data_IF_305686830629
#
_entry.id   IF_305686830629
#
_cell.length_a   1.000
_cell.length_b   1.000
_cell.length_c   1.000
_cell.angle_alpha   90.00
_cell.angle_beta   90.00
_cell.angle_gamma   90.00
#
_symmetry.space_group_name_H-M   'P 1'
#
loop_
_entity.id
_entity.type
_entity.pdbx_description
1 polymer ?
#
# COMPACT_ATOMS: atom_id res chain seq x y z
N UNK A 1 11.69 -12.95 0.05
CA UNK A 1 11.02 -12.52 1.32
C UNK A 1 9.80 -11.80 0.85
N UNK A 2 8.62 -11.70 2.03
CA UNK A 2 7.74 -10.91 1.42
C UNK A 2 7.71 -9.21 1.22
N UNK A 3 7.32 -8.89 0.64
CA UNK A 3 7.14 -7.68 0.26
C UNK A 3 5.82 -7.03 1.13
N UNK A 4 5.98 -5.66 2.46
CA UNK A 4 5.31 -4.70 2.51
C UNK A 4 5.07 -3.59 1.65
N UNK A 5 3.95 -3.53 1.45
CA UNK A 5 3.22 -2.32 0.93
C UNK A 5 1.83 -1.84 2.06
N UNK A 6 1.69 -0.54 2.20
CA UNK A 6 0.69 0.09 2.62
C UNK A 6 -0.27 0.97 1.57
N UNK A 7 -1.72 0.75 2.12
CA UNK A 7 -2.81 1.54 1.35
C UNK A 7 -2.21 3.05 1.86
N UNK A 8 -2.11 3.48 0.83
CA UNK A 8 -1.76 5.13 0.37
C UNK A 8 -3.31 5.83 0.24
N UNK A 9 -4.38 5.08 -0.30
CA UNK A 9 -5.53 5.35 -0.74
C UNK A 9 -6.82 4.29 -0.13
N UNK A 10 -8.01 4.57 -0.09
CA UNK A 10 -9.18 3.70 -0.05
C UNK A 10 -9.54 2.76 -1.55
N UNK A 11 -9.47 1.78 -1.38
CA UNK A 11 -9.98 0.65 -2.26
C UNK A 11 -10.55 -0.11 -2.49
N UNK A 12 -11.11 -0.80 -3.49
CA UNK A 12 -11.94 -1.91 -3.16
C UNK A 12 -10.94 -3.28 -3.87
N UNK A 13 -11.02 -4.32 -3.44
CA UNK A 13 -10.46 -5.44 -4.68
C UNK A 13 -11.41 -6.68 -4.52
N UNK A 14 -12.20 -7.33 -5.96
CA UNK A 14 -12.30 -8.40 -5.82
C UNK A 14 -12.00 -9.66 -5.70
N UNK A 15 -11.89 -10.38 -4.52
CA UNK A 15 -11.06 -11.76 -4.60
C UNK A 15 -11.70 -12.76 -5.47
N UNK A 16 -10.88 -13.34 -6.14
CA UNK A 16 -11.40 -14.34 -7.27
C UNK A 16 -11.47 -15.72 -6.35
N UNK A 17 -12.68 -16.25 -6.63
CA UNK A 17 -12.68 -17.68 -6.16
C UNK A 17 -12.39 -18.24 -7.31
N UNK A 18 -12.33 -19.75 -6.53
CA UNK A 18 -12.19 -21.13 -7.29
C UNK A 18 -12.80 -22.12 -7.02
N UNK A 19 -13.90 -21.67 -6.67
CA UNK A 19 -15.26 -22.73 -6.18
C UNK A 19 -15.80 -23.11 -6.97
N UNK A 20 -16.47 -24.21 -7.84
CA UNK A 20 -17.17 -25.17 -8.51
C UNK A 20 -18.00 -24.76 -8.99
N UNK A 21 -18.65 -24.34 -7.48
CA UNK A 21 -20.04 -24.26 -7.84
C UNK A 21 -20.95 -22.90 -7.15
N UNK A 22 -20.54 -21.95 -6.88
CA UNK A 22 -20.97 -20.83 -7.29
C UNK A 22 -20.23 -19.35 -7.72
N UNK A 23 -20.78 -18.33 -8.29
CA UNK A 23 -20.01 -16.85 -8.43
C UNK A 23 -20.22 -16.32 -6.97
N UNK A 24 -18.93 -16.20 -6.03
CA UNK A 24 -18.93 -15.63 -4.90
C UNK A 24 -18.24 -14.58 -5.09
N UNK A 25 -18.70 -13.10 -5.32
CA UNK A 25 -18.47 -11.96 -5.32
C UNK A 25 -18.05 -11.88 -3.53
N UNK A 26 -17.05 -11.60 -3.16
CA UNK A 26 -16.46 -10.95 -2.58
C UNK A 26 -15.45 -9.84 -2.32
N UNK A 27 -16.12 -8.35 -1.81
CA UNK A 27 -15.17 -7.54 -2.16
C UNK A 27 -14.91 -7.24 -1.37
N UNK A 28 -13.28 -6.99 -0.66
CA UNK A 28 -12.61 -6.80 0.38
C UNK A 28 -13.00 -4.99 -0.16
N UNK A 29 -12.22 -4.36 0.85
CA UNK A 29 -12.59 -2.53 1.34
C UNK A 29 -11.09 -2.53 1.81
N UNK A 30 -10.04 -1.75 1.29
CA UNK A 30 -9.06 -1.26 1.73
C UNK A 30 -8.93 -0.20 2.42
N UNK A 31 -8.54 0.58 3.55
CA UNK A 31 -8.75 1.78 4.33
C UNK A 31 -7.12 2.26 4.21
N UNK A 32 -7.11 3.30 3.79
CA UNK A 32 -5.80 4.18 4.13
C UNK A 32 -5.07 4.00 5.38
N UNK A 33 -3.78 3.11 5.23
CA UNK A 33 -2.92 2.62 6.11
C UNK A 33 -3.03 1.39 6.69
N UNK A 34 -4.22 0.76 5.71
CA UNK A 34 -4.25 -0.95 5.77
C UNK A 34 -2.68 -1.73 5.15
N UNK A 35 -1.80 -2.36 6.03
CA UNK A 35 -1.02 -3.26 5.46
C UNK A 35 -1.28 -4.37 4.79
N UNK A 36 -0.23 -4.89 3.81
CA UNK A 36 -0.20 -5.79 2.75
C UNK A 36 1.01 -6.38 2.59
N UNK A 37 0.93 -6.97 3.37
CA UNK A 37 1.61 -8.18 3.09
C UNK A 37 2.22 -9.24 1.90
N UNK A 38 2.96 -8.97 0.83
CA UNK A 38 2.53 -9.89 -0.35
C UNK A 38 4.17 -11.42 -0.04
N UNK A 39 3.48 -12.62 0.36
CA UNK A 39 3.75 -13.20 0.94
C UNK A 39 4.98 -14.26 -0.21
N UNK A 40 6.17 -14.71 -0.24
CA UNK A 40 6.41 -15.70 -1.32
C UNK A 40 6.00 -16.74 -1.84
N UNK A 41 4.69 -17.29 -1.12
CA UNK A 41 3.83 -18.44 -1.63
C UNK A 41 2.68 -17.91 -2.31
N UNK A 42 3.38 -18.52 -3.67
CA UNK A 42 2.71 -18.48 -5.13
C UNK A 42 1.95 -19.39 -5.80
N UNK A 43 0.91 -19.47 -6.48
CA UNK A 43 0.43 -20.13 -7.02
C UNK A 43 -0.01 -20.10 -8.44
N UNK A 44 0.29 -20.73 -9.31
CA UNK A 44 0.13 -20.82 -10.57
C UNK A 44 -1.79 -21.23 -10.70
N UNK A 45 -2.40 -20.39 -11.58
CA UNK A 45 -3.59 -21.04 -11.69
C UNK A 45 -3.93 -21.27 -13.39
N UNK A 46 -5.43 -21.22 -13.60
CA UNK A 46 -5.74 -21.19 -15.31
C UNK A 46 -5.64 -19.35 -15.61
N UNK A 47 -6.14 -18.84 -14.47
CA UNK A 47 -6.02 -16.84 -14.78
C UNK A 47 -5.18 -16.50 -14.36
N UNK A 48 -3.62 -17.20 -14.27
CA UNK A 48 -2.33 -16.74 -14.13
C UNK A 48 -1.72 -16.84 -12.62
N UNK A 49 -0.42 -16.02 -12.34
CA UNK A 49 -0.42 -16.25 -11.28
C UNK A 49 -0.89 -15.21 -10.29
N UNK A 50 -0.91 -15.85 -8.74
CA UNK A 50 -1.40 -15.66 -7.61
C UNK A 50 -0.30 -15.43 -6.44
N UNK A 51 -0.11 -14.47 -5.46
CA UNK A 51 0.58 -14.35 -4.70
C UNK A 51 0.08 -14.65 -3.07
N UNK A 52 0.16 -15.12 -2.13
CA UNK A 52 -1.01 -15.02 -0.84
C UNK A 52 -0.43 -13.77 0.08
N UNK A 53 -1.26 -13.00 0.10
CA UNK A 53 -0.92 -11.53 0.28
C UNK A 53 -2.08 -11.92 2.00
N UNK A 54 -1.42 -11.26 3.01
CA UNK A 54 -1.84 -11.13 4.32
C UNK A 54 -2.22 -9.57 4.81
N UNK A 55 -3.16 -9.17 4.89
CA UNK A 55 -4.10 -7.71 5.40
C UNK A 55 -3.74 -7.81 6.97
N UNK A 56 -3.04 -6.64 7.02
CA UNK A 56 -3.04 -6.34 9.17
C UNK A 56 -2.40 -7.16 9.96
N UNK A 57 -1.93 -8.80 9.28
CA UNK A 57 -1.30 -9.60 9.83
C UNK A 57 -2.59 -10.63 10.59
N UNK A 58 -4.06 -10.08 10.22
CA UNK A 58 -5.24 -10.73 10.39
C UNK A 58 -5.73 -11.66 8.84
N UNK A 59 -5.95 -11.45 7.84
CA UNK A 59 -6.33 -11.69 6.74
C UNK A 59 -5.43 -12.08 5.76
N UNK A 60 -5.97 -13.46 5.20
CA UNK A 60 -5.70 -13.68 3.96
C UNK A 60 -5.87 -14.27 3.16
N UNK A 61 -5.52 -14.11 1.77
CA UNK A 61 -6.32 -14.63 0.49
C UNK A 61 -5.23 -14.63 -0.52
N UNK A 62 -5.67 -15.67 -1.86
CA UNK A 62 -4.87 -15.08 -2.95
C UNK A 62 -4.79 -14.04 -3.79
N UNK A 63 -4.07 -13.13 -4.33
CA UNK A 63 -4.56 -11.84 -5.00
C UNK A 63 -3.53 -12.25 -6.21
N UNK A 64 -4.37 -12.05 -7.65
CA UNK A 64 -3.38 -11.85 -8.91
C UNK A 64 -2.23 -10.83 -8.83
N UNK A 65 -1.15 -11.26 -9.09
CA UNK A 65 0.01 -10.34 -9.33
C UNK A 65 -0.48 -9.11 -10.42
N UNK A 66 -0.79 -9.24 -11.43
CA UNK A 66 -1.55 -7.81 -12.14
C UNK A 66 -2.41 -7.24 -11.16
N UNK A 67 -2.79 -7.89 -9.82
CA UNK A 67 -3.35 -6.68 -9.30
C UNK A 67 -2.60 -6.08 -8.38
N UNK A 68 -2.15 -6.71 -7.91
CA UNK A 68 -1.24 -6.11 -7.04
C UNK A 68 -0.64 -4.81 -8.08
N UNK A 69 0.31 -5.60 -8.83
CA UNK A 69 1.06 -4.31 -9.66
C UNK A 69 0.27 -3.26 -10.37
N UNK A 70 -0.74 -3.74 -10.24
CA UNK A 70 -2.45 -2.44 -11.44
C UNK A 70 -2.36 -1.18 -9.57
N UNK A 71 -2.39 -2.06 -8.11
CA UNK A 71 -2.72 -0.84 -7.24
C UNK A 71 -1.21 0.00 -6.96
N UNK A 72 -0.31 -0.91 -7.15
CA UNK A 72 1.09 -0.23 -7.12
C UNK A 72 1.36 0.94 -8.07
N UNK A 73 0.77 0.81 -9.08
CA UNK A 73 1.26 1.60 -10.39
C UNK A 73 0.36 2.71 -10.24
N UNK A 74 -1.41 2.35 -10.01
CA UNK A 74 -2.09 3.07 -9.47
C UNK A 74 -2.22 4.01 -8.60
N UNK A 75 -0.84 4.25 -7.88
CA UNK A 75 -0.70 4.99 -6.29
C UNK A 75 -1.88 4.91 -5.27
N UNK A 76 -2.18 2.82 -5.42
CA UNK A 76 -3.38 2.64 -4.15
C UNK A 76 -2.29 2.33 -3.04
N UNK A 77 -1.16 1.65 -3.33
CA UNK A 77 -0.41 0.97 -2.78
C UNK A 77 0.81 1.73 -3.00
N UNK A 78 1.65 1.47 -1.46
CA UNK A 78 2.83 2.27 -1.67
C UNK A 78 4.15 1.04 -0.76
N UNK A 79 5.40 1.23 -1.40
CA UNK A 79 6.04 0.58 -0.49
C UNK A 79 6.91 1.10 0.01
N UNK A 80 7.68 0.56 1.25
CA UNK A 80 8.47 1.57 2.09
C UNK A 80 9.43 2.34 1.60
N UNK A 81 9.63 1.76 0.79
CA UNK A 81 10.88 2.74 -0.05
C UNK A 81 10.49 3.93 -0.48
N UNK A 82 9.24 3.69 -1.43
CA UNK A 82 8.67 4.70 -1.94
C UNK A 82 8.22 5.77 -1.32
N UNK A 83 7.72 5.10 0.21
CA UNK A 83 7.15 6.37 1.63
C UNK A 83 8.55 6.92 1.96
N UNK A 84 9.94 6.68 2.07
CA UNK A 84 10.99 6.91 2.26
C UNK A 84 11.48 7.96 1.35
N UNK A 85 11.07 7.73 0.46
CA UNK A 85 11.56 8.69 -0.72
C UNK A 85 10.78 9.77 -1.21
N UNK A 86 8.96 9.25 -0.76
CA UNK A 86 8.48 10.63 -0.55
C UNK A 86 8.55 11.78 0.38
N UNK A 87 9.02 11.49 1.84
CA UNK A 87 9.26 11.70 2.73
C UNK A 87 10.62 12.91 2.42
N UNK A 88 11.53 12.37 1.63
CA UNK A 88 12.82 12.86 1.38
C UNK A 88 12.51 14.09 0.28
N UNK A 89 11.56 13.79 -0.86
CA UNK A 89 11.25 14.36 -1.66
C UNK A 89 10.38 15.53 -0.96
N UNK A 90 9.24 15.50 -0.35
CA UNK A 90 8.47 16.53 0.36
C UNK A 90 9.37 17.32 1.44
N UNK A 91 10.45 17.22 2.01
CA UNK A 91 11.25 17.75 2.88
C UNK A 91 12.55 18.86 2.03
N UNK A 92 12.71 18.11 0.96
CA UNK A 92 13.51 19.12 -0.24
C UNK A 92 12.62 20.13 -0.44
N UNK A 93 10.78 19.58 -1.10
CA UNK A 93 10.39 20.54 -1.37
C UNK A 93 10.01 22.02 -0.39
N UNK A 94 9.50 21.92 0.82
CA UNK A 94 9.19 22.71 1.83
C UNK A 94 10.60 23.40 1.93
N UNK A 95 11.99 23.28 1.64
CA UNK A 95 13.16 23.65 1.59
C UNK A 95 12.94 24.73 0.38
N UNK A 96 12.81 24.72 -0.17
CA UNK A 96 12.64 25.37 -1.74
C UNK A 96 11.16 26.39 -1.56
N UNK A 97 10.44 25.87 -0.64
CA UNK A 97 8.99 26.68 -0.93
C UNK A 97 9.24 27.89 0.42
N UNK A 98 10.05 27.26 0.92
CA UNK A 98 10.61 28.57 2.79
C UNK A 98 11.61 29.44 1.78
N UNK A 99 12.62 29.07 0.56
CA UNK A 99 13.40 29.98 0.11
C UNK A 99 12.69 30.99 -0.84
N UNK A 100 11.44 30.26 -1.31
CA UNK A 100 10.69 31.24 -2.17
C UNK A 100 9.80 32.21 -1.86
N UNK A 101 9.48 31.67 -0.33
CA UNK A 101 8.27 32.38 0.65
C UNK A 101 7.32 32.64 -0.01
N UNK A 102 7.33 30.88 -0.48
CA UNK A 102 5.39 30.79 -1.44
C UNK A 102 4.94 29.82 0.18
N UNK A 103 4.36 30.69 0.86
CA UNK A 103 3.15 29.76 2.04
C UNK A 103 2.24 28.84 1.49
N UNK A 104 1.77 28.43 -0.01
CA UNK A 104 0.56 28.32 -0.29
C UNK A 104 1.32 26.93 -0.51
N UNK A 105 2.34 26.68 -1.56
CA UNK A 105 2.98 25.65 -1.44
C UNK A 105 3.45 24.51 -0.40
N UNK A 106 4.31 25.41 0.65
CA UNK A 106 5.04 25.23 1.93
C UNK A 106 3.64 24.38 2.35
N UNK A 107 2.54 25.51 3.03
CA UNK A 107 1.32 24.35 3.54
C UNK A 107 0.66 23.23 2.92
N UNK A 108 0.45 23.05 1.40
CA UNK A 108 0.41 22.19 1.26
C UNK A 108 1.16 20.66 1.30
N UNK A 109 2.58 21.34 1.31
CA UNK A 109 3.52 19.90 1.36
C UNK A 109 4.27 19.65 2.52
N UNK A 110 3.53 20.37 3.56
CA UNK A 110 3.93 20.47 4.71
C UNK A 110 2.73 19.72 5.30
N UNK A 111 1.49 19.27 4.54
CA UNK A 111 0.92 18.66 5.16
C UNK A 111 0.93 17.23 4.67
N UNK A 112 1.39 16.75 3.24
CA UNK A 112 1.41 15.71 2.55
C UNK A 112 2.90 14.77 3.49
N UNK A 113 3.39 16.35 4.34
CA UNK A 113 4.68 15.14 4.70
C UNK A 113 3.77 14.73 6.19
N UNK A 114 2.86 15.21 6.33
CA UNK A 114 2.43 15.08 7.90
C UNK A 114 1.78 13.32 7.78
N UNK A 115 0.80 13.80 6.56
CA UNK A 115 0.60 12.03 6.09
C UNK A 115 1.48 11.44 6.25
N UNK A 116 2.48 11.49 4.88
CA UNK A 116 3.48 10.56 4.81
C UNK A 116 4.00 9.72 5.86
N UNK A 117 4.79 10.54 6.77
CA UNK A 117 5.16 10.43 8.00
C UNK A 117 4.09 9.26 8.98
N UNK A 118 2.60 10.08 8.85
CA UNK A 118 1.85 8.90 9.53
C UNK A 118 1.85 7.61 9.11
N UNK A 119 1.91 7.12 7.82
CA UNK A 119 1.80 6.10 6.86
C UNK A 119 3.12 5.40 6.98
N UNK A 120 4.32 6.11 7.59
CA UNK A 120 5.34 5.28 7.54
C UNK A 120 5.53 4.92 9.26
N UNK A 121 4.86 5.67 9.81
CA UNK A 121 4.70 5.23 11.67
C UNK A 121 3.88 4.18 11.44
N UNK A 122 2.49 3.57 10.83
CA UNK A 122 1.48 2.40 10.98
C UNK A 122 2.56 1.31 10.42
N UNK A 123 3.34 1.41 9.25
CA UNK A 123 4.49 0.74 8.77
C UNK A 123 5.66 0.14 9.62
N UNK A 124 6.25 0.80 10.23
CA UNK A 124 7.24 0.92 11.51
C UNK A 124 6.84 0.11 12.93
N UNK A 125 5.15 0.24 12.92
CA UNK A 125 4.55 -0.38 14.30
C UNK A 125 4.22 -1.79 14.12
N UNK A 126 3.82 -2.01 12.54
CA UNK A 126 3.61 -3.12 12.06
C UNK A 126 5.16 -4.32 12.56
N UNK A 127 6.06 -3.56 11.84
CA UNK A 127 6.89 -4.32 11.43
C UNK A 127 7.15 -4.56 13.05
N UNK A 128 8.02 -3.71 14.16
CA UNK A 128 7.84 -4.41 15.16
C UNK A 128 7.18 -5.13 15.76
N UNK A 129 5.95 -5.11 15.89
CA UNK A 129 4.84 -6.50 16.04
C UNK A 129 5.15 -7.77 15.57
N UNK A 130 5.54 -7.62 14.47
CA UNK A 130 5.84 -8.81 13.87
C UNK A 130 7.18 -9.77 14.01
N UNK A 131 8.04 -9.07 15.14
CA UNK A 131 9.49 -9.50 15.22
C UNK A 131 8.94 -10.13 16.87
#
# INVERSE_FOLDING_TARGET
MSELYIAIQQFEHQVDCFCPDADHVNILHFQKGDLIEVTPDRKYTFLGWYALVVINGQQAFYMAIEDIERYFMGECISSQLDIDLKINYLQYKIDQDLEAGDKDSFSENSRKLSETCSLKEELEYYLAKAI
#
